data_IF_777129214832
#
_entry.id   IF_777129214832
#
_cell.length_a   1.000
_cell.length_b   1.000
_cell.length_c   1.000
_cell.angle_alpha   90.00
_cell.angle_beta   90.00
_cell.angle_gamma   90.00
#
_symmetry.space_group_name_H-M   'P 1'
#
loop_
_entity.id
_entity.type
_entity.pdbx_description
1 polymer ?
#
# COMPACT_ATOMS: atom_id res chain seq x y z
N UNK A 1 6.69 26.44 14.71
CA UNK A 1 5.93 25.26 14.32
C UNK A 1 6.24 24.19 14.53
N UNK A 2 5.57 23.19 15.09
CA UNK A 2 5.89 21.88 14.73
C UNK A 2 5.08 21.33 13.42
N UNK A 3 5.38 20.89 11.87
CA UNK A 3 4.73 20.20 11.50
C UNK A 3 4.07 18.95 11.80
N UNK A 4 2.96 18.91 12.47
CA UNK A 4 2.47 17.86 12.70
C UNK A 4 2.11 17.09 11.34
N UNK A 5 2.76 15.82 11.32
CA UNK A 5 2.02 15.27 9.54
C UNK A 5 1.20 14.05 10.43
N UNK A 6 0.04 14.04 9.50
CA UNK A 6 -1.46 13.79 9.13
C UNK A 6 -0.89 11.96 8.79
N UNK A 7 -1.10 10.91 9.79
CA UNK A 7 -1.32 9.60 9.25
C UNK A 7 -2.49 9.02 8.72
N UNK A 8 -2.83 8.52 7.42
CA UNK A 8 -3.60 8.22 6.93
C UNK A 8 -3.94 6.58 6.58
N UNK A 9 -4.75 5.95 6.78
CA UNK A 9 -5.40 4.63 6.87
C UNK A 9 -6.66 4.29 5.87
N UNK A 10 -6.38 3.25 5.43
CA UNK A 10 -7.89 2.49 4.47
C UNK A 10 -8.37 1.78 6.13
N UNK A 11 -9.52 2.28 5.88
CA UNK A 11 -10.10 0.90 6.76
C UNK A 11 -11.80 0.60 6.17
N UNK A 12 -11.24 -1.04 6.54
CA UNK A 12 -12.45 -1.83 5.43
C UNK A 12 -12.99 -2.60 6.25
N UNK A 13 -14.33 -2.65 6.30
CA UNK A 13 -14.96 -3.50 6.78
C UNK A 13 -16.38 -4.02 6.17
N UNK A 14 -16.74 -5.38 7.01
CA UNK A 14 -17.79 -5.68 6.40
C UNK A 14 -19.19 -5.03 6.17
N UNK A 15 -19.90 -5.60 5.15
CA UNK A 15 -21.35 -4.51 4.45
C UNK A 15 -21.97 -3.40 5.58
N UNK A 16 -21.91 -5.21 6.69
CA UNK A 16 -23.50 -4.47 7.00
C UNK A 16 -22.77 -3.58 8.46
N UNK A 17 -21.70 -3.41 8.39
CA UNK A 17 -21.03 -2.27 9.83
C UNK A 17 -20.30 -1.34 8.71
N UNK A 18 -20.51 -1.44 7.32
CA UNK A 18 -20.37 -0.35 6.77
C UNK A 18 -21.58 0.96 6.28
N UNK A 19 -22.78 0.32 6.07
CA UNK A 19 -23.91 0.49 6.31
C UNK A 19 -24.45 1.69 7.70
N UNK A 20 -23.99 1.17 8.73
CA UNK A 20 -23.84 1.81 10.34
C UNK A 20 -22.97 2.79 10.03
N UNK A 21 -21.89 2.82 9.42
CA UNK A 21 -20.53 3.97 9.01
C UNK A 21 -21.43 5.33 9.03
N UNK A 22 -22.46 4.88 7.67
CA UNK A 22 -22.27 5.87 6.88
C UNK A 22 -23.79 6.20 7.23
N UNK A 23 -24.80 5.89 7.72
CA UNK A 23 -25.34 6.93 8.80
C UNK A 23 -25.03 7.12 10.06
N UNK A 24 -24.01 7.10 10.43
CA UNK A 24 -23.41 7.62 11.42
C UNK A 24 -23.07 9.05 10.73
N UNK A 25 -21.85 8.91 9.97
CA UNK A 25 -21.35 10.00 9.51
C UNK A 25 -22.21 10.97 8.32
N UNK A 26 -23.50 10.24 8.06
CA UNK A 26 -24.65 11.70 7.66
C UNK A 26 -25.22 12.24 8.49
N UNK A 27 -25.84 11.30 9.28
CA UNK A 27 -27.31 11.80 10.29
C UNK A 27 -26.24 12.67 11.47
N UNK A 28 -26.10 14.19 11.41
CA UNK A 28 -25.99 15.29 12.21
C UNK A 28 -27.12 15.18 13.32
N UNK A 29 -27.07 14.63 13.65
CA UNK A 29 -28.66 14.56 14.88
C UNK A 29 -28.28 14.04 16.08
N UNK A 30 -28.30 15.24 17.46
CA UNK A 30 -27.97 15.01 18.60
C UNK A 30 -28.90 13.87 19.33
N UNK A 31 -28.62 12.76 19.63
CA UNK A 31 -29.55 11.88 20.19
C UNK A 31 -28.38 10.60 21.41
N UNK A 32 -28.73 10.44 22.18
CA UNK A 32 -27.81 9.69 22.96
C UNK A 32 -26.62 8.98 23.07
N UNK A 33 -25.48 9.15 23.51
CA UNK A 33 -24.50 9.22 23.94
C UNK A 33 -23.77 8.16 23.45
N UNK A 34 -24.65 6.65 23.26
CA UNK A 34 -23.60 5.21 23.94
C UNK A 34 -24.15 4.87 22.59
N UNK A 35 -25.27 5.13 21.75
CA UNK A 35 -25.32 4.30 20.34
C UNK A 35 -24.25 4.26 19.10
N UNK A 36 -23.21 5.49 19.20
CA UNK A 36 -22.72 6.41 18.25
C UNK A 36 -20.99 6.39 18.16
N UNK A 37 -20.80 5.66 19.25
CA UNK A 37 -19.07 5.28 19.50
C UNK A 37 -18.67 4.38 18.28
N UNK A 38 -17.75 5.14 17.88
CA UNK A 38 -16.79 4.00 16.96
C UNK A 38 -15.23 4.17 17.83
N UNK A 39 -15.01 3.36 17.79
CA UNK A 39 -13.71 3.39 18.72
C UNK A 39 -12.81 2.03 17.73
N UNK A 40 -11.20 2.18 18.16
CA UNK A 40 -10.58 0.87 16.96
C UNK A 40 -8.89 1.07 18.59
N UNK A 41 -9.36 0.13 18.61
CA UNK A 41 -7.90 -0.19 19.87
C UNK A 41 -7.32 -1.25 19.31
N UNK A 42 -5.75 -1.36 19.19
CA UNK A 42 -4.49 -2.48 18.85
C UNK A 42 -3.88 -3.26 20.40
N UNK A 43 -3.83 -4.11 19.88
CA UNK A 43 -2.38 -4.96 21.06
C UNK A 43 -1.61 -4.30 20.93
N UNK A 44 -1.25 -4.90 21.56
CA UNK A 44 0.61 -4.24 22.10
C UNK A 44 1.43 -4.89 20.86
N UNK A 45 1.30 -6.12 19.92
CA UNK A 45 1.74 -6.07 18.42
C UNK A 45 1.46 -5.28 17.57
N UNK A 46 1.03 -4.54 18.00
CA UNK A 46 0.35 -3.09 16.72
C UNK A 46 -0.34 -4.12 15.41
N UNK A 47 -1.13 -4.90 15.40
CA UNK A 47 -1.23 -5.47 14.26
C UNK A 47 -2.58 -6.14 14.12
N UNK A 48 -2.93 -6.43 15.23
CA UNK A 48 -3.91 -7.40 15.81
C UNK A 48 -5.08 -5.85 16.53
N UNK A 49 -6.26 -6.31 16.55
CA UNK A 49 -6.99 -5.15 17.63
C UNK A 49 -8.36 -5.45 17.40
N UNK A 50 -8.93 -4.59 18.09
CA UNK A 50 -10.64 -4.46 18.24
C UNK A 50 -11.10 -2.97 17.59
N UNK A 51 -11.92 -3.42 16.52
CA UNK A 51 -12.76 -2.51 16.05
C UNK A 51 -14.29 -2.47 16.89
N UNK A 52 -14.61 -1.14 17.23
CA UNK A 52 -16.20 -1.18 18.26
C UNK A 52 -16.81 -0.33 17.59
N UNK A 53 -18.33 -0.45 17.36
CA UNK A 53 -19.10 0.55 16.89
C UNK A 53 -20.40 0.01 17.74
N UNK A 54 -20.99 0.89 18.62
CA UNK A 54 -21.79 0.61 19.59
C UNK A 54 -21.47 -0.13 20.31
N UNK A 55 -21.84 -1.37 20.77
CA UNK A 55 -21.82 -2.03 22.31
C UNK A 55 -21.49 -3.91 21.31
N UNK A 56 -21.26 -3.54 20.07
CA UNK A 56 -20.75 -4.93 19.09
C UNK A 56 -18.98 -4.62 18.88
N UNK A 57 -18.15 -5.82 18.84
CA UNK A 57 -16.80 -5.68 19.20
C UNK A 57 -16.61 -5.99 17.81
N UNK A 58 -15.66 -6.26 16.71
CA UNK A 58 -15.27 -6.92 15.24
C UNK A 58 -13.69 -7.01 15.67
N UNK A 59 -13.27 -8.21 15.00
CA UNK A 59 -11.95 -8.43 14.87
C UNK A 59 -11.30 -7.51 14.11
N UNK A 60 -10.10 -6.90 14.53
CA UNK A 60 -9.27 -5.98 13.37
C UNK A 60 -8.04 -6.44 12.99
N UNK A 61 -7.24 -6.12 11.88
CA UNK A 61 -6.20 -6.74 11.56
C UNK A 61 -5.60 -5.26 10.39
N UNK A 62 -4.37 -5.27 10.86
CA UNK A 62 -3.85 -3.97 9.80
C UNK A 62 -2.38 -4.46 9.73
N UNK A 63 -3.02 -4.51 8.25
CA UNK A 63 -2.39 -5.08 6.80
C UNK A 63 -1.50 -3.86 5.68
N UNK A 64 -0.30 -4.67 5.22
CA UNK A 64 0.16 -3.65 4.36
C UNK A 64 -0.02 -3.77 2.69
N UNK A 65 -0.58 -2.60 1.90
CA UNK A 65 -1.09 -2.71 1.04
C UNK A 65 0.31 -3.14 0.10
N UNK A 66 -0.20 -3.49 -1.22
CA UNK A 66 0.99 -3.67 -2.18
C UNK A 66 0.96 -2.73 -2.87
N UNK A 67 0.58 -1.26 -3.06
CA UNK A 67 0.63 -0.14 -4.02
C UNK A 67 0.75 0.94 -2.56
N UNK A 68 1.75 2.22 -2.69
CA UNK A 68 1.08 2.90 -2.47
C UNK A 68 0.32 4.11 -2.29
N UNK A 69 -0.53 4.40 -1.64
CA UNK A 69 -2.18 5.07 -2.18
C UNK A 69 -1.91 6.88 -1.61
N UNK A 70 -2.13 7.37 -2.67
CA UNK A 70 -1.55 8.59 -2.49
C UNK A 70 -3.02 9.50 -2.06
N UNK A 71 -3.18 10.57 -1.22
CA UNK A 71 -4.65 11.09 -0.93
C UNK A 71 -4.53 12.37 -0.99
N UNK A 72 -5.45 13.08 -1.28
CA UNK A 72 -5.38 14.24 -2.70
C UNK A 72 -6.69 15.28 -1.51
N UNK A 73 -6.31 16.64 -1.72
CA UNK A 73 -6.91 17.49 -1.19
C UNK A 73 -7.77 18.26 -2.34
N UNK A 74 -8.40 18.93 -2.67
CA UNK A 74 -8.81 19.83 -3.73
C UNK A 74 -10.13 21.04 -3.19
N UNK A 75 -10.20 21.94 -3.40
CA UNK A 75 -11.43 23.13 -3.71
C UNK A 75 -11.84 23.46 -5.23
N UNK A 76 -11.46 22.90 -6.22
CA UNK A 76 -11.58 23.22 -7.16
C UNK A 76 -11.74 22.11 -8.22
N UNK A 77 -11.26 20.88 -7.77
CA UNK A 77 -11.37 19.46 -8.69
C UNK A 77 -10.12 19.44 -9.98
N UNK A 78 -9.17 20.43 -10.04
CA UNK A 78 -8.42 20.84 -10.82
C UNK A 78 -6.97 21.07 -10.02
N UNK A 79 -6.52 21.53 -9.07
CA UNK A 79 -5.74 22.06 -7.94
C UNK A 79 -5.82 20.75 -7.08
N UNK A 80 -5.00 19.37 -7.30
CA UNK A 80 -4.97 18.86 -6.07
C UNK A 80 -3.29 18.83 -4.96
N UNK A 81 -3.75 18.62 -4.10
CA UNK A 81 -2.46 18.83 -2.79
C UNK A 81 -2.64 17.84 -2.09
N UNK A 82 -1.58 17.13 -2.58
CA UNK A 82 -0.97 15.98 -1.96
C UNK A 82 -1.37 16.20 -0.08
N UNK A 83 -1.79 14.77 0.34
CA UNK A 83 -1.70 15.12 2.25
C UNK A 83 -1.47 13.94 3.05
N UNK A 84 -1.50 12.85 2.31
CA UNK A 84 -0.82 11.74 2.94
C UNK A 84 -0.42 10.78 2.04
N UNK A 85 0.48 9.70 2.40
CA UNK A 85 1.11 8.37 1.58
C UNK A 85 0.19 7.12 2.44
N UNK A 86 -0.77 6.31 1.97
CA UNK A 86 -1.34 5.44 2.27
C UNK A 86 -0.63 4.04 2.34
N UNK A 87 -0.06 2.97 2.78
CA UNK A 87 0.55 1.74 2.78
C UNK A 87 -0.25 0.88 3.17
N UNK A 88 -1.13 1.04 4.41
CA UNK A 88 -1.59 0.10 5.22
C UNK A 88 -3.17 0.25 5.18
N UNK A 89 -3.63 -0.70 5.34
CA UNK A 89 -5.78 -0.87 5.53
C UNK A 89 -5.45 -1.99 6.86
N UNK A 90 -6.77 -1.17 7.77
CA UNK A 90 -7.22 -1.58 9.15
C UNK A 90 -8.56 -2.37 8.23
N UNK A 91 -8.09 -3.93 8.38
CA UNK A 91 -9.30 -4.85 7.97
C UNK A 91 -10.06 -5.46 8.72
N UNK A 92 -11.44 -4.64 9.28
CA UNK A 92 -12.25 -5.35 10.02
C UNK A 92 -13.17 -6.51 9.67
N UNK A 93 -13.54 -7.55 10.44
CA UNK A 93 -13.53 -8.54 10.31
C UNK A 93 -14.85 -9.00 10.57
N UNK A 94 -15.74 -9.97 10.36
CA UNK A 94 -17.32 -10.73 11.29
C UNK A 94 -16.36 -12.14 12.34
N UNK A 95 -17.27 -11.52 13.26
CA UNK A 95 -16.80 -12.90 14.56
C UNK A 95 -17.23 -14.31 13.78
N UNK A 96 -15.78 -14.57 13.45
CA UNK A 96 -15.93 -16.26 13.27
C UNK A 96 -14.55 -16.33 11.83
N UNK A 97 -14.56 -15.13 11.06
CA UNK A 97 -12.97 -15.17 10.09
C UNK A 97 -12.49 -15.65 10.59
N UNK A 98 -11.17 -16.01 9.92
CA UNK A 98 -9.97 -16.47 10.41
C UNK A 98 -9.22 -15.20 10.28
N UNK A 99 -7.98 -14.94 10.95
CA UNK A 99 -7.17 -13.83 11.12
C UNK A 99 -6.45 -13.94 10.01
N UNK A 100 -5.77 -12.78 8.74
CA UNK A 100 -5.12 -13.08 8.10
C UNK A 100 -3.42 -14.23 8.28
N UNK A 101 -3.19 -14.77 7.71
CA UNK A 101 -2.23 -15.61 8.19
C UNK A 101 -1.09 -14.55 8.00
N UNK A 102 -1.09 -13.97 6.92
CA UNK A 102 0.37 -12.88 6.61
C UNK A 102 -0.06 -11.36 6.96
N UNK A 103 1.34 -10.74 6.96
CA UNK A 103 0.48 -9.29 6.49
C UNK A 103 0.66 -8.26 5.51
N UNK A 104 1.72 -8.98 4.77
CA UNK A 104 1.04 -8.55 3.37
C UNK A 104 0.04 -8.70 2.31
N UNK A 105 -0.70 -7.81 2.24
CA UNK A 105 -2.14 -7.59 1.90
C UNK A 105 -1.86 -8.00 0.23
N UNK A 106 -2.41 -9.03 -0.09
CA UNK A 106 -2.46 -9.44 -1.64
C UNK A 106 -2.95 -8.79 -2.92
N UNK A 107 -4.02 -8.04 -2.74
CA UNK A 107 -4.61 -7.20 -3.65
C UNK A 107 -4.45 -5.51 -3.64
N UNK A 108 -4.30 -5.16 -4.71
CA UNK A 108 -4.63 -3.53 -3.86
C UNK A 108 -6.27 -3.28 -4.06
N UNK A 109 -6.92 -1.54 -3.91
CA UNK A 109 -7.71 -1.25 -3.50
C UNK A 109 -8.87 -1.40 -4.60
N UNK A 110 -8.21 -0.94 -5.84
CA UNK A 110 -9.07 -0.98 -7.26
C UNK A 110 -9.17 -2.13 -7.70
N UNK A 111 -9.86 -2.57 -8.35
CA UNK A 111 -10.21 -3.94 -9.21
C UNK A 111 -9.14 -4.49 -10.53
N UNK A 112 -8.55 -3.53 -11.09
CA UNK A 112 -7.47 -3.58 -11.58
C UNK A 112 -6.23 -4.13 -10.96
N UNK A 113 -6.05 -4.11 -10.19
CA UNK A 113 -4.88 -4.35 -8.96
C UNK A 113 -5.07 -5.85 -8.06
N UNK A 114 -6.16 -6.28 -8.57
CA UNK A 114 -6.38 -7.64 -7.76
C UNK A 114 -5.37 -8.64 -8.19
N UNK A 115 -4.39 -9.25 -7.13
CA UNK A 115 -3.41 -9.83 -6.98
C UNK A 115 -2.08 -9.17 -7.26
N UNK A 116 -2.07 -7.62 -7.06
CA UNK A 116 -1.14 -7.18 -7.66
C UNK A 116 0.39 -7.64 -7.57
N UNK A 117 0.71 -7.89 -6.15
CA UNK A 117 2.15 -8.40 -5.88
C UNK A 117 2.57 -9.78 -6.86
N UNK A 118 1.30 -10.74 -7.21
CA UNK A 118 1.83 -11.83 -8.21
C UNK A 118 1.39 -11.25 -9.45
N UNK A 119 0.81 -10.79 -9.91
CA UNK A 119 0.35 -10.67 -11.41
C UNK A 119 0.88 -9.60 -12.02
N UNK A 120 0.94 -7.93 -11.40
CA UNK A 120 1.67 -6.98 -11.88
C UNK A 120 2.64 -6.49 -11.26
N UNK A 121 3.24 -6.35 -10.64
CA UNK A 121 4.59 -6.38 -9.90
C UNK A 121 5.83 -7.30 -10.55
N UNK A 122 6.78 -6.51 -10.98
CA UNK A 122 7.88 -7.47 -12.03
C UNK A 122 8.45 -7.93 -10.93
N UNK A 123 8.60 -9.38 -10.73
CA UNK A 123 9.54 -9.86 -9.72
C UNK A 123 11.09 -9.55 -10.29
N UNK A 124 11.52 -9.10 -8.61
CA UNK A 124 12.78 -9.23 -8.98
C UNK A 124 13.73 -10.78 -9.36
N UNK A 125 15.18 -10.42 -10.25
CA UNK A 125 15.77 -11.49 -10.94
C UNK A 125 16.16 -12.13 -9.93
N UNK A 126 15.94 -13.61 -9.71
CA UNK A 126 16.92 -14.65 -8.60
C UNK A 126 18.41 -14.36 -8.96
N UNK A 127 19.05 -13.89 -8.16
CA UNK A 127 20.60 -13.34 -8.04
C UNK A 127 21.62 -14.70 -7.23
N UNK A 128 21.94 -14.82 -7.52
CA UNK A 128 23.13 -15.83 -7.13
C UNK A 128 24.14 -14.83 -6.09
N UNK A 129 23.78 -15.08 -4.87
CA UNK A 129 24.65 -13.86 -4.12
C UNK A 129 25.60 -13.91 -4.00
N UNK A 130 26.73 -15.63 -4.30
CA UNK A 130 27.99 -15.66 -4.52
C UNK A 130 28.67 -14.54 -5.80
N UNK A 131 27.71 -14.77 -6.92
CA UNK A 131 27.77 -13.74 -7.84
C UNK A 131 27.94 -12.30 -7.76
N UNK A 132 27.09 -11.93 -7.11
CA UNK A 132 26.92 -10.84 -6.53
C UNK A 132 27.93 -10.07 -5.60
N UNK A 133 28.06 -11.01 -5.02
CA UNK A 133 29.47 -10.10 -3.94
C UNK A 133 30.83 -10.11 -4.67
N UNK A 134 30.91 -10.97 -5.87
CA UNK A 134 31.99 -10.88 -7.15
C UNK A 134 31.93 -9.94 -7.18
N UNK A 135 30.93 -9.62 -8.24
CA UNK A 135 30.99 -8.34 -9.21
C UNK A 135 31.17 -7.37 -8.01
N UNK A 136 30.43 -7.29 -6.88
CA UNK A 136 30.49 -6.18 -6.00
C UNK A 136 32.02 -5.74 -5.72
N UNK A 137 32.57 -6.55 -5.39
CA UNK A 137 34.59 -6.33 -5.18
C UNK A 137 35.01 -6.03 -6.13
N UNK A 138 34.81 -6.69 -7.38
CA UNK A 138 35.55 -6.26 -8.23
C UNK A 138 34.90 -4.69 -8.77
N UNK A 139 33.95 -4.29 -8.66
CA UNK A 139 33.70 -3.27 -8.65
C UNK A 139 34.29 -1.99 -7.90
N UNK A 140 34.41 -2.22 -7.12
CA UNK A 140 35.12 -1.57 -5.78
C UNK A 140 36.88 -1.29 -6.21
N UNK A 141 37.22 -2.79 -6.57
CA UNK A 141 38.76 -2.51 -7.40
C UNK A 141 38.69 -1.84 -7.98
N UNK A 142 37.68 -1.91 -9.31
CA UNK A 142 38.28 -1.04 -10.49
C UNK A 142 37.93 0.39 -10.01
N UNK A 143 37.49 0.72 -9.08
CA UNK A 143 36.36 2.14 -9.00
C UNK A 143 37.68 2.76 -8.16
N UNK A 144 38.52 2.07 -7.75
CA UNK A 144 39.84 2.71 -6.00
C UNK A 144 40.89 2.19 -7.18
N UNK A 145 40.80 2.42 -8.75
CA UNK A 145 41.60 2.34 -9.69
C UNK A 145 42.67 1.34 -9.58
N UNK A 146 42.14 0.18 -9.15
CA UNK A 146 42.91 -1.47 -9.03
C UNK A 146 42.76 -2.29 -10.37
N UNK A 147 43.43 -3.02 -10.95
CA UNK A 147 43.06 -3.64 -12.19
C UNK A 147 42.27 -4.76 -12.05
N UNK A 148 40.93 -5.41 -12.83
CA UNK A 148 40.32 -6.24 -12.57
C UNK A 148 40.76 -7.62 -12.61
N UNK A 149 41.10 -8.52 -11.90
CA UNK A 149 41.48 -10.09 -12.13
C UNK A 149 40.67 -10.78 -12.72
N UNK A 150 40.97 -11.25 -14.26
CA UNK A 150 40.04 -12.00 -15.11
C UNK A 150 38.83 -11.20 -15.54
N UNK A 151 38.75 -10.94 -16.97
CA UNK A 151 37.86 -10.74 -18.14
C UNK A 151 37.22 -11.63 -18.41
N UNK A 152 36.45 -12.82 -18.18
CA UNK A 152 35.13 -13.30 -18.39
C UNK A 152 34.52 -12.59 -19.82
N UNK A 153 34.39 -12.33 -20.51
CA UNK A 153 33.13 -11.98 -21.69
C UNK A 153 32.42 -12.55 -21.57
N UNK A 154 31.13 -12.91 -20.91
CA UNK A 154 29.93 -13.85 -21.19
C UNK A 154 29.78 -12.65 -22.17
N UNK A 155 30.01 -13.38 -23.32
CA UNK A 155 28.98 -13.03 -24.61
C UNK A 155 27.61 -13.65 -24.29
N UNK A 156 26.44 -12.84 -23.86
CA UNK A 156 24.99 -13.62 -24.35
C UNK A 156 24.21 -12.42 -23.34
N UNK A 157 23.51 -11.35 -24.31
CA UNK A 157 22.65 -11.15 -24.55
C UNK A 157 22.36 -10.06 -25.20
N UNK A 158 22.64 -9.40 -26.67
CA UNK A 158 22.20 -8.65 -27.49
C UNK A 158 20.68 -8.95 -27.22
N UNK A 159 20.01 -8.31 -26.45
CA UNK A 159 18.46 -7.67 -26.74
C UNK A 159 18.98 -6.09 -27.01
N UNK A 160 18.31 -5.88 -28.63
CA UNK A 160 18.39 -4.68 -28.99
C UNK A 160 17.51 -3.52 -28.32
N UNK A 161 17.67 -2.44 -27.69
CA UNK A 161 16.80 -1.59 -27.10
C UNK A 161 17.12 -0.16 -28.67
N UNK A 162 16.80 -0.50 -29.53
CA UNK A 162 16.16 0.02 -30.88
C UNK A 162 14.43 0.49 -30.90
N UNK A 163 14.02 0.60 -29.86
CA UNK A 163 12.99 1.55 -30.41
C UNK A 163 12.54 2.61 -29.14
N UNK A 164 12.62 4.23 -29.28
CA UNK A 164 11.52 5.21 -29.27
C UNK A 164 10.96 5.24 -27.21
N UNK A 165 11.52 6.13 -27.31
CA UNK A 165 10.51 7.69 -26.39
C UNK A 165 8.76 6.87 -26.12
N UNK A 166 8.24 6.31 -25.28
CA UNK A 166 6.91 6.54 -25.18
C UNK A 166 7.01 6.54 -23.20
N UNK A 167 7.55 7.81 -23.25
CA UNK A 167 7.05 8.22 -22.06
C UNK A 167 5.32 8.23 -22.17
N UNK A 168 5.03 7.25 -21.60
CA UNK A 168 3.54 7.16 -21.27
C UNK A 168 3.29 7.17 -20.14
N UNK A 169 3.18 9.03 -20.00
CA UNK A 169 2.82 9.77 -18.97
C UNK A 169 1.08 9.21 -18.66
N UNK A 170 0.44 8.63 -18.40
CA UNK A 170 -0.27 7.68 -17.88
C UNK A 170 -1.28 8.94 -16.81
N UNK A 171 -1.12 10.43 -17.26
CA UNK A 171 -2.55 10.93 -16.62
C UNK A 171 -3.78 10.59 -16.46
N UNK A 172 -3.85 9.58 -15.76
CA UNK A 172 -5.43 9.39 -15.21
C UNK A 172 -6.02 10.63 -14.69
N UNK A 173 -6.60 11.23 -15.36
CA UNK A 173 -7.91 12.09 -15.29
C UNK A 173 -8.98 10.82 -14.45
N UNK A 174 -9.39 10.71 -13.37
CA UNK A 174 -10.41 10.55 -13.52
C UNK A 174 -11.67 11.18 -13.66
N UNK A 175 -12.26 11.14 -14.82
CA UNK A 175 -13.50 11.88 -15.08
C UNK A 175 -14.74 11.24 -14.50
N UNK A 176 -15.37 11.93 -13.08
CA UNK A 176 -16.72 11.41 -12.96
C UNK A 176 -17.20 12.22 -13.22
N UNK A 177 -18.61 11.73 -14.24
CA UNK A 177 -19.19 13.21 -14.58
C UNK A 177 -20.53 12.07 -14.43
N UNK A 178 -21.74 12.96 -13.80
CA UNK A 178 -22.89 12.55 -13.23
C UNK A 178 -23.85 11.51 -13.50
#
# INVERSE_FOLDING_TARGET
MVLVMEEQFILRVPPGVAERIELLLNENIPSSSEDKSLDLSFSEDGRSGTFVIGNEHFPASLLDLPCVVESYKTYDDSSLIKTADIGQMIMVRESGDAAPDVIEYRHGLTPPMRDARKRRFRREPDLNPELVSRVEKDLLKIMARGTADNFDILTSFFVSKSNLMNISIFKFKFMIRP
#
